data_IF_378001092904
#
_entry.id   IF_378001092904
#
_cell.length_a   1.000
_cell.length_b   1.000
_cell.length_c   1.000
_cell.angle_alpha   90.00
_cell.angle_beta   90.00
_cell.angle_gamma   90.00
#
_symmetry.space_group_name_H-M   'P 1'
#
loop_
_entity.id
_entity.type
_entity.pdbx_description
1 polymer ?
#
# COMPACT_ATOMS: atom_id res chain seq x y z
N UNK A 1 15.24 28.41 12.73
CA UNK A 1 14.03 27.25 12.93
C UNK A 1 14.30 26.05 12.22
N UNK A 2 14.88 25.00 13.07
CA UNK A 2 15.06 23.75 12.40
C UNK A 2 13.52 22.92 11.85
N UNK A 3 13.50 22.70 10.18
CA UNK A 3 12.82 21.95 9.90
C UNK A 3 12.97 20.88 10.13
N UNK A 4 11.66 19.97 11.11
CA UNK A 4 12.18 18.76 11.67
C UNK A 4 11.41 18.09 10.38
N UNK A 5 12.51 16.88 10.46
CA UNK A 5 12.03 15.81 8.71
C UNK A 5 11.31 14.75 9.42
N UNK A 6 10.32 14.59 8.53
CA UNK A 6 9.74 13.70 9.09
C UNK A 6 10.54 12.32 8.01
N UNK A 7 10.81 11.06 8.96
CA UNK A 7 11.21 9.95 8.43
C UNK A 7 10.55 8.92 8.10
N UNK A 8 10.29 8.31 6.82
CA UNK A 8 9.91 7.59 6.35
C UNK A 8 10.42 6.54 5.62
N UNK A 9 9.86 5.50 6.58
CA UNK A 9 10.48 3.65 5.62
C UNK A 9 9.64 3.00 4.82
N UNK A 10 10.29 2.73 3.20
CA UNK A 10 9.22 2.69 2.37
C UNK A 10 10.05 1.42 1.95
N UNK A 11 8.64 0.52 1.97
CA UNK A 11 8.89 -0.95 1.08
C UNK A 11 8.07 -0.85 0.02
N UNK A 12 8.70 -1.52 -1.17
CA UNK A 12 8.27 -1.18 -2.59
C UNK A 12 7.91 -2.57 -2.90
N UNK A 13 6.88 -3.17 -3.95
CA UNK A 13 6.18 -4.27 -4.32
C UNK A 13 6.10 -3.78 -6.12
N UNK A 14 5.99 -4.80 -6.74
CA UNK A 14 5.59 -4.71 -8.10
C UNK A 14 4.59 -5.39 -8.76
N UNK A 15 3.61 -6.13 -7.67
CA UNK A 15 2.74 -7.25 -7.49
C UNK A 15 1.94 -7.12 -6.31
N UNK A 16 0.53 -7.32 -6.54
CA UNK A 16 -0.34 -6.87 -5.46
C UNK A 16 0.07 -8.38 -4.36
N UNK A 17 -0.19 -9.75 -5.01
CA UNK A 17 0.24 -10.58 -4.29
C UNK A 17 1.51 -10.55 -3.40
N UNK A 18 2.04 -10.26 -3.67
CA UNK A 18 4.01 -9.93 -2.89
C UNK A 18 3.25 -8.88 -2.01
N UNK A 19 2.72 -7.66 -2.11
CA UNK A 19 1.88 -6.86 -1.22
C UNK A 19 1.37 -7.32 0.17
N UNK A 20 0.56 -8.27 -0.49
CA UNK A 20 -0.73 -8.96 0.64
C UNK A 20 0.53 -9.90 1.43
N UNK A 21 1.34 -10.52 0.86
CA UNK A 21 1.80 -11.66 1.92
C UNK A 21 2.90 -10.71 2.67
N UNK A 22 3.49 -9.64 2.29
CA UNK A 22 4.07 -8.85 3.41
C UNK A 22 3.48 -8.02 4.63
N UNK A 23 2.25 -7.47 3.94
CA UNK A 23 1.13 -7.30 5.29
C UNK A 23 0.49 -8.20 5.93
N UNK A 24 0.42 -9.28 5.66
CA UNK A 24 -0.31 -10.35 6.82
C UNK A 24 0.79 -11.14 7.37
N UNK A 25 2.41 -11.16 7.05
CA UNK A 25 3.28 -11.72 8.10
C UNK A 25 3.94 -10.28 8.33
N UNK A 26 3.64 -9.06 8.60
CA UNK A 26 4.23 -8.22 9.12
C UNK A 26 3.00 -7.54 9.87
N UNK A 27 1.52 -7.78 10.35
CA UNK A 27 0.52 -6.92 11.10
C UNK A 27 0.61 -6.36 11.80
N UNK A 28 0.27 -4.95 11.97
CA UNK A 28 0.45 -3.70 12.07
C UNK A 28 1.87 -2.98 11.70
N UNK A 29 2.98 -3.59 10.77
CA UNK A 29 3.85 -2.95 10.22
C UNK A 29 3.78 -2.01 9.23
N UNK A 30 2.71 -1.58 8.93
CA UNK A 30 2.54 -0.31 8.11
C UNK A 30 1.67 0.92 8.63
N UNK A 31 1.79 1.91 8.15
CA UNK A 31 0.81 2.79 8.40
C UNK A 31 -0.17 3.05 7.43
N UNK A 32 0.57 2.90 6.32
CA UNK A 32 0.08 3.25 4.77
C UNK A 32 0.14 2.47 3.84
N UNK A 33 -1.18 2.28 2.76
CA UNK A 33 -0.71 1.28 1.27
C UNK A 33 -0.88 2.67 0.63
N UNK A 34 0.38 2.59 -0.68
CA UNK A 34 -0.24 3.59 -1.55
C UNK A 34 0.18 2.79 -3.15
N UNK A 35 -0.87 2.42 -3.67
CA UNK A 35 -1.12 1.57 -4.95
C UNK A 35 -1.60 1.96 -5.95
N UNK A 36 -0.70 1.39 -7.10
CA UNK A 36 -1.61 2.53 -8.39
C UNK A 36 -2.66 1.50 -8.93
N UNK A 37 -3.81 2.44 -9.72
CA UNK A 37 -4.88 1.26 -9.44
C UNK A 37 -4.79 0.19 -10.95
N UNK A 38 -3.91 0.67 -11.61
CA UNK A 38 -3.34 -0.29 -12.77
C UNK A 38 -2.31 -0.93 -12.93
N UNK A 39 -2.01 -2.02 -12.03
CA UNK A 39 -0.89 -2.90 -11.82
C UNK A 39 -1.51 -4.10 -12.91
N UNK A 40 0.05 -4.81 -13.05
CA UNK A 40 -0.18 -5.60 -14.31
C UNK A 40 -0.92 -7.23 -13.70
N UNK A 41 -0.65 -7.24 -12.27
CA UNK A 41 -1.17 -8.93 -12.16
C UNK A 41 -2.77 -8.80 -11.49
N UNK A 42 -3.17 -7.55 -10.87
CA UNK A 42 -4.32 -7.54 -10.18
C UNK A 42 -4.60 -5.93 -10.48
N UNK A 43 -6.13 -5.64 -10.14
CA UNK A 43 -6.96 -4.39 -10.39
C UNK A 43 -6.26 -3.64 -8.80
N UNK A 44 -5.94 -3.00 -8.41
CA UNK A 44 -5.88 -1.91 -7.28
C UNK A 44 -6.67 -1.97 -6.30
N UNK A 45 -7.86 -1.64 -6.60
CA UNK A 45 -9.40 -1.83 -6.06
C UNK A 45 -9.46 -2.94 -5.34
N UNK A 46 -9.16 -3.91 -5.76
CA UNK A 46 -8.81 -5.39 -5.35
C UNK A 46 -8.07 -5.36 -4.00
N UNK A 47 -7.15 -4.93 -4.70
CA UNK A 47 -6.33 -5.14 -3.18
C UNK A 47 -6.53 -4.01 -1.58
N UNK A 48 -7.45 -3.07 -2.74
CA UNK A 48 -8.14 -2.23 -1.21
C UNK A 48 -9.01 -3.04 -0.73
N UNK A 49 -9.90 -4.08 -1.42
CA UNK A 49 -10.54 -5.06 -0.93
C UNK A 49 -10.40 -6.18 0.46
N UNK A 50 -9.53 -6.47 -0.56
CA UNK A 50 -8.69 -8.07 0.63
C UNK A 50 -7.89 -6.97 2.14
N UNK A 51 -7.70 -5.87 2.06
CA UNK A 51 -6.80 -5.02 3.23
C UNK A 51 -8.00 -4.56 3.62
N UNK A 52 -9.31 -3.76 3.68
CA UNK A 52 -9.81 -3.49 4.30
C UNK A 52 -11.31 -4.58 4.71
N UNK A 53 -10.67 -5.98 4.31
CA UNK A 53 -11.38 -6.95 4.74
C UNK A 53 -10.24 -7.76 5.95
N UNK A 54 -8.98 -7.65 5.90
CA UNK A 54 -8.30 -8.31 6.33
C UNK A 54 -7.46 -7.52 7.74
N UNK A 55 -7.57 -5.81 7.60
CA UNK A 55 -6.32 -5.25 7.81
C UNK A 55 -7.12 -3.63 8.02
N UNK A 56 -7.03 -2.87 9.21
CA UNK A 56 -7.24 -1.19 9.37
C UNK A 56 -6.67 -0.67 8.89
N UNK A 57 -5.91 -0.65 7.40
CA UNK A 57 -4.87 -0.04 7.43
C UNK A 57 -5.37 1.02 5.59
N UNK A 58 -5.18 1.76 6.26
CA UNK A 58 -5.19 2.98 5.10
C UNK A 58 -4.54 2.94 3.68
N UNK A 59 -5.45 3.07 2.64
CA UNK A 59 -4.74 2.75 1.53
C UNK A 59 -5.29 3.96 0.32
N UNK A 60 -4.08 4.43 -0.15
CA UNK A 60 -4.05 5.54 -1.15
C UNK A 60 -3.91 4.88 -2.33
N UNK A 61 -5.30 4.83 -3.13
CA UNK A 61 -4.90 4.48 -4.50
C UNK A 61 -4.99 5.63 -5.82
N UNK A 62 -3.67 5.44 -6.38
CA UNK A 62 -3.19 6.82 -7.40
C UNK A 62 -3.39 6.09 -9.11
N UNK A 63 -3.96 6.68 -9.57
CA UNK A 63 -4.35 6.82 -10.80
C UNK A 63 -3.00 7.50 -11.54
N UNK A 64 -2.63 7.45 -12.90
CA UNK A 64 -2.20 8.21 -13.97
C UNK A 64 -3.54 8.92 -14.67
N UNK A 65 -3.46 10.47 -14.34
CA UNK A 65 -4.63 11.09 -15.61
C UNK A 65 -4.02 11.90 -16.40
N UNK A 66 -4.60 10.89 -17.79
CA UNK A 66 -3.89 11.24 -19.14
C UNK A 66 -4.57 12.73 -19.24
#
# INVERSE_FOLDING_TARGET
MARSAIVIEVTKCNRAEVALSYLRENKNGFDVVISDVHMPDMDGFKLLEQIGLEMDLPVIVVNEFD
#
